data_IF_309970195497
#
_entry.id   IF_309970195497
#
_cell.length_a   1.000
_cell.length_b   1.000
_cell.length_c   1.000
_cell.angle_alpha   90.00
_cell.angle_beta   90.00
_cell.angle_gamma   90.00
#
_symmetry.space_group_name_H-M   'P 1'
#
loop_
_entity.id
_entity.type
_entity.pdbx_description
1 polymer ?
#
# COMPACT_ATOMS: atom_id res chain seq x y z
N UNK A 1 13.13 -10.34 2.99
CA UNK A 1 12.65 -8.91 2.97
C UNK A 1 11.34 -8.82 4.37
N UNK A 2 11.96 -7.71 5.21
CA UNK A 2 10.91 -7.75 6.04
C UNK A 2 10.03 -6.01 5.79
N UNK A 3 8.81 -6.54 5.50
CA UNK A 3 7.72 -5.25 5.25
C UNK A 3 7.17 -4.77 6.55
N UNK A 4 7.41 -3.90 7.29
CA UNK A 4 6.77 -3.27 8.15
C UNK A 4 5.54 -2.53 7.64
N UNK A 5 4.24 -3.22 8.18
CA UNK A 5 2.94 -2.54 7.81
C UNK A 5 2.27 -1.43 8.49
N UNK A 6 1.71 -0.48 8.21
CA UNK A 6 0.83 0.40 8.89
C UNK A 6 -0.27 -0.58 9.84
N UNK A 7 -1.02 -1.50 9.00
CA UNK A 7 -1.97 -2.18 9.82
C UNK A 7 -1.90 -3.55 9.50
N UNK A 8 -3.24 -3.88 9.75
CA UNK A 8 -3.65 -5.45 9.40
C UNK A 8 -3.94 -5.73 7.51
N UNK A 9 -4.90 -4.36 7.46
CA UNK A 9 -4.26 -4.50 5.49
C UNK A 9 -3.74 -4.46 4.55
N UNK A 10 -2.54 -4.39 5.31
CA UNK A 10 -1.29 -4.07 3.83
C UNK A 10 -0.47 -5.86 4.81
N UNK A 11 -0.59 -5.63 5.66
CA UNK A 11 -0.43 -7.19 5.97
C UNK A 11 -0.90 -8.36 5.02
N UNK A 12 -2.23 -8.31 4.71
CA UNK A 12 -2.85 -9.26 4.08
C UNK A 12 -2.46 -8.90 2.78
N UNK A 13 -2.71 -8.02 2.52
CA UNK A 13 -2.00 -7.65 0.91
C UNK A 13 -0.73 -8.36 0.62
N UNK A 14 0.45 -8.37 1.28
CA UNK A 14 1.83 -8.90 1.45
C UNK A 14 1.64 -10.58 1.35
N UNK A 15 0.50 -11.03 2.60
CA UNK A 15 0.29 -12.45 2.41
C UNK A 15 -0.44 -12.38 1.11
N UNK A 16 -1.23 -11.87 0.48
CA UNK A 16 -2.08 -12.69 -0.58
C UNK A 16 -1.15 -12.49 -2.00
N UNK A 17 -0.34 -11.28 -1.77
CA UNK A 17 0.70 -11.48 -2.74
C UNK A 17 1.70 -12.25 -2.68
N UNK A 18 2.07 -12.52 -1.71
CA UNK A 18 3.14 -13.79 -1.30
C UNK A 18 2.62 -15.25 -2.10
N UNK A 19 1.33 -15.57 -1.21
CA UNK A 19 0.43 -16.51 -2.08
C UNK A 19 0.59 -16.85 -3.98
N UNK A 20 0.29 -15.38 -3.84
CA UNK A 20 0.25 -15.43 -5.53
C UNK A 20 1.76 -15.70 -5.95
N UNK A 21 2.20 -15.03 -6.18
CA UNK A 21 4.23 -15.45 -6.09
C UNK A 21 4.06 -17.20 -5.95
N UNK A 22 4.00 -17.49 -4.91
CA UNK A 22 4.68 -18.88 -4.40
C UNK A 22 3.87 -19.76 -5.80
N UNK A 23 2.50 -19.98 -6.53
CA UNK A 23 1.57 -20.51 -7.43
C UNK A 23 2.80 -19.97 -8.65
N UNK A 24 2.94 -19.22 -9.02
CA UNK A 24 4.08 -18.63 -10.26
C UNK A 24 5.19 -20.58 -10.27
N UNK A 25 5.46 -21.14 -10.71
CA UNK A 25 6.36 -21.74 -10.96
C UNK A 25 7.59 -21.21 -11.63
N UNK A 26 8.44 -20.25 -10.55
CA UNK A 26 9.67 -20.08 -11.50
C UNK A 26 10.31 -19.80 -10.09
N UNK A 27 11.43 -19.85 -10.86
CA UNK A 27 13.05 -20.26 -10.11
C UNK A 27 13.09 -19.53 -8.57
N UNK A 28 13.22 -18.02 -8.92
CA UNK A 28 13.83 -16.68 -8.29
C UNK A 28 12.80 -16.84 -7.24
N UNK A 29 11.51 -17.15 -7.46
CA UNK A 29 10.43 -16.76 -6.40
C UNK A 29 10.30 -17.53 -4.91
N UNK A 30 11.23 -18.50 -4.74
CA UNK A 30 11.80 -19.40 -3.83
C UNK A 30 12.59 -18.58 -3.02
N UNK A 31 13.36 -17.80 -3.45
CA UNK A 31 14.42 -16.84 -2.95
C UNK A 31 13.77 -15.47 -2.42
N UNK A 32 12.11 -15.27 -2.63
CA UNK A 32 11.73 -14.22 -2.43
C UNK A 32 11.06 -13.86 -1.41
N UNK A 33 12.12 -14.01 -0.16
CA UNK A 33 10.67 -13.49 1.07
C UNK A 33 10.57 -12.75 1.55
N UNK A 34 9.01 -12.17 1.36
CA UNK A 34 8.09 -10.98 1.98
C UNK A 34 7.89 -11.97 3.32
N UNK A 35 8.12 -10.96 4.73
CA UNK A 35 7.85 -10.67 6.06
C UNK A 35 7.47 -9.84 6.25
N UNK A 36 5.81 -10.11 6.64
CA UNK A 36 4.91 -8.89 6.91
C UNK A 36 4.93 -8.62 8.25
N UNK A 37 5.38 -7.26 9.17
CA UNK A 37 5.16 -7.10 10.21
C UNK A 37 4.26 -6.02 10.61
N UNK A 38 2.96 -5.96 11.40
CA UNK A 38 2.01 -5.32 11.76
C UNK A 38 2.70 -4.22 12.76
N UNK A 39 2.83 -3.11 12.64
CA UNK A 39 3.32 -1.90 13.00
C UNK A 39 2.13 -1.09 14.27
N UNK A 40 0.28 -1.76 13.98
CA UNK A 40 -0.76 -1.34 14.65
C UNK A 40 -0.48 0.39 14.46
N UNK A 41 0.13 1.25 13.75
CA UNK A 41 -0.22 2.55 13.55
C UNK A 41 0.35 3.07 12.38
N UNK A 42 0.02 3.61 11.58
CA UNK A 42 0.82 4.64 10.23
C UNK A 42 1.93 5.48 11.24
N UNK A 43 1.35 6.16 12.64
CA UNK A 43 2.65 6.77 13.20
C UNK A 43 3.63 7.41 13.79
N UNK A 44 4.51 7.72 12.90
CA UNK A 44 5.80 7.63 12.30
C UNK A 44 6.91 7.32 13.77
N UNK A 45 6.30 7.66 15.20
CA UNK A 45 7.10 7.42 16.24
C UNK A 45 6.82 5.51 16.70
N UNK A 46 5.78 5.37 16.24
CA UNK A 46 5.22 3.91 16.59
C UNK A 46 5.97 3.12 15.19
N UNK A 47 6.13 3.39 14.28
CA UNK A 47 6.83 2.74 13.19
C UNK A 47 7.91 2.83 13.59
N UNK A 48 9.20 3.90 13.51
CA UNK A 48 10.39 3.61 13.78
C UNK A 48 10.64 2.67 14.77
N UNK A 49 10.30 2.82 16.47
CA UNK A 49 10.17 2.00 17.52
C UNK A 49 10.00 0.40 16.62
N UNK A 50 9.35 0.17 15.39
CA UNK A 50 8.84 -1.27 14.81
C UNK A 50 10.29 -1.52 14.15
N UNK A 51 10.69 -0.52 12.72
CA UNK A 51 11.88 -1.01 12.63
C UNK A 51 13.22 -1.21 13.49
N UNK A 52 13.07 -0.31 13.84
CA UNK A 52 14.36 -0.43 15.26
C UNK A 52 14.03 -1.91 16.25
N UNK A 53 13.45 -2.46 16.00
CA UNK A 53 13.13 -3.51 17.25
C UNK A 53 13.08 -4.83 16.06
N UNK A 54 13.07 -4.81 14.58
CA UNK A 54 12.89 -5.58 13.85
C UNK A 54 14.39 -5.63 13.23
N UNK A 55 15.33 -4.55 13.08
CA UNK A 55 16.74 -4.25 12.99
C UNK A 55 17.66 -5.21 13.78
N UNK A 56 17.49 -5.03 15.38
CA UNK A 56 17.70 -5.76 16.51
C UNK A 56 17.87 -7.19 16.47
N UNK A 57 16.50 -7.42 15.89
CA UNK A 57 16.34 -9.35 15.56
C UNK A 57 16.98 -10.01 14.31
N UNK A 58 16.98 -9.13 13.59
CA UNK A 58 17.76 -9.44 11.82
C UNK A 58 19.14 -8.13 11.39
N UNK A 59 19.75 -8.36 12.17
CA UNK A 59 21.15 -7.19 11.51
C UNK A 59 21.66 -7.08 10.48
N UNK A 60 21.37 -8.59 9.50
CA UNK A 60 21.73 -8.58 7.80
C UNK A 60 20.52 -8.37 6.79
N UNK A 61 19.06 -8.16 7.47
CA UNK A 61 18.15 -8.32 6.95
C UNK A 61 17.76 -6.87 6.06
N UNK A 62 16.87 -7.30 4.85
CA UNK A 62 16.28 -5.84 4.11
C UNK A 62 15.44 -5.85 5.01
N UNK A 63 14.51 -4.16 4.98
CA UNK A 63 14.17 -4.08 5.43
C UNK A 63 13.06 -2.62 4.67
N UNK A 64 12.05 -2.68 4.71
CA UNK A 64 10.99 -1.48 4.00
C UNK A 64 9.82 -1.31 4.88
N UNK A 65 9.20 -0.52 4.41
CA UNK A 65 8.14 0.42 5.63
C UNK A 65 7.16 0.52 4.26
N UNK A 66 6.02 0.33 5.19
CA UNK A 66 4.72 0.21 4.01
C UNK A 66 3.53 1.67 5.20
N UNK A 67 3.15 2.38 4.99
CA UNK A 67 2.32 2.92 5.56
C UNK A 67 1.28 3.92 4.89
N UNK A 68 0.06 4.49 5.04
CA UNK A 68 -0.56 5.39 4.24
C UNK A 68 0.03 6.89 4.61
N UNK A 69 -0.33 7.62 3.62
CA UNK A 69 0.34 9.33 3.53
C UNK A 69 -1.02 9.87 4.35
N UNK A 70 -2.23 9.70 4.31
CA UNK A 70 -2.95 10.66 5.08
C UNK A 70 -2.58 10.93 6.21
N UNK A 71 -2.04 10.41 7.36
CA UNK A 71 -1.46 10.95 8.69
C UNK A 71 -0.27 12.16 8.43
N UNK A 72 0.64 12.01 7.14
CA UNK A 72 1.65 12.66 7.16
C UNK A 72 1.11 13.65 6.14
N UNK A 73 0.08 13.60 5.61
CA UNK A 73 0.03 14.78 4.47
C UNK A 73 -0.93 15.73 5.57
N UNK A 74 -1.46 15.30 6.74
CA UNK A 74 -2.05 16.42 7.53
C UNK A 74 -1.34 16.53 8.82
N UNK A 75 0.10 16.05 8.79
CA UNK A 75 0.99 15.88 9.82
C UNK A 75 0.59 16.02 10.99
N UNK A 76 -0.42 14.89 11.78
CA UNK A 76 -1.02 13.98 12.77
C UNK A 76 0.54 13.81 13.68
N UNK A 77 -0.01 14.17 14.85
CA UNK A 77 1.25 14.23 15.70
C UNK A 77 2.85 14.53 15.44
N UNK A 78 2.95 15.48 14.65
CA UNK A 78 4.03 15.92 13.90
C UNK A 78 4.85 14.62 12.90
N UNK A 79 4.36 13.51 12.36
CA UNK A 79 4.50 12.66 11.64
C UNK A 79 5.45 12.89 10.89
N UNK A 80 4.83 14.05 9.77
CA UNK A 80 5.57 14.57 8.48
C UNK A 80 6.88 14.94 8.97
N UNK A 81 6.96 15.97 9.94
CA UNK A 81 8.37 16.80 10.30
C UNK A 81 8.84 15.73 10.59
N UNK A 82 8.89 14.19 11.48
CA UNK A 82 9.86 13.73 12.48
C UNK A 82 10.10 12.99 11.37
N UNK A 83 9.27 12.07 9.91
CA UNK A 83 9.85 11.36 9.05
C UNK A 83 11.03 12.28 8.24
N UNK A 84 10.50 13.17 7.50
CA UNK A 84 11.62 14.01 6.95
C UNK A 84 12.99 14.31 7.50
N UNK A 85 12.82 15.04 8.81
CA UNK A 85 14.30 14.53 9.82
C UNK A 85 15.21 13.45 9.42
N UNK A 86 14.19 12.36 9.72
CA UNK A 86 14.85 11.09 10.25
C UNK A 86 14.83 10.10 8.71
N UNK A 87 14.45 10.58 7.92
CA UNK A 87 14.17 9.25 6.79
C UNK A 87 15.34 8.45 5.85
N UNK A 88 16.78 9.58 6.99
CA UNK A 88 17.53 8.30 6.51
C UNK A 88 17.98 7.33 7.74
N UNK A 89 17.62 7.72 8.77
CA UNK A 89 18.03 6.82 9.66
C UNK A 89 16.72 5.54 9.50
N UNK A 90 15.59 5.85 8.79
CA UNK A 90 14.64 4.60 8.71
C UNK A 90 14.84 3.83 7.49
N UNK A 91 15.42 4.16 6.44
CA UNK A 91 15.55 3.18 5.52
C UNK A 91 14.54 3.40 4.64
N UNK A 92 14.47 2.36 3.20
CA UNK A 92 13.34 2.46 2.88
C UNK A 92 12.06 2.44 3.26
N UNK A 93 10.99 3.55 2.59
CA UNK A 93 10.15 3.75 3.46
C UNK A 93 9.15 4.44 2.39
N UNK A 94 7.57 3.70 2.40
CA UNK A 94 7.12 4.21 1.07
C UNK A 94 6.03 4.61 1.68
N UNK A 95 4.49 4.67 0.77
CA UNK A 95 3.56 5.11 0.74
C UNK A 95 2.42 4.67 0.24
N UNK A 96 1.14 4.38 0.60
CA UNK A 96 0.15 4.45 0.10
C UNK A 96 -0.57 5.97 -0.25
N UNK A 97 -0.38 6.30 -1.27
CA UNK A 97 -1.50 7.93 -2.09
C UNK A 97 -2.79 7.45 -2.20
N UNK A 98 -3.41 8.05 -1.72
CA UNK A 98 -3.55 8.45 -0.50
C UNK A 98 -3.47 7.64 0.71
N UNK A 99 -4.00 6.69 1.00
CA UNK A 99 -4.80 5.51 1.73
C UNK A 99 -4.38 4.62 0.84
N UNK A 100 -4.88 3.33 1.69
CA UNK A 100 -4.55 2.09 1.71
C UNK A 100 -5.67 1.35 0.47
N UNK A 101 -6.94 2.07 1.00
CA UNK A 101 -8.16 1.91 -0.22
C UNK A 101 -7.80 2.32 -1.73
N UNK A 102 -7.38 3.53 -1.41
CA UNK A 102 -6.80 4.15 -3.50
C UNK A 102 -6.12 3.10 -4.15
N UNK A 103 -4.87 2.39 -3.18
CA UNK A 103 -4.30 1.74 -3.67
C UNK A 103 -4.76 0.58 -3.99
N UNK A 104 -5.79 0.04 -3.25
CA UNK A 104 -6.24 -1.15 -3.66
C UNK A 104 -7.34 -1.08 -5.20
N UNK A 105 -7.78 0.32 -4.84
CA UNK A 105 -8.58 0.85 -6.14
C UNK A 105 -8.07 0.36 -8.03
N UNK A 106 -6.75 0.74 -7.59
CA UNK A 106 -5.72 0.15 -8.45
C UNK A 106 -6.11 -1.08 -9.38
N UNK A 107 -6.37 -2.21 -8.28
CA UNK A 107 -6.02 -3.18 -9.06
C UNK A 107 -7.82 -3.58 -9.98
N UNK A 108 -8.43 -3.01 -9.74
CA UNK A 108 -9.64 -2.63 -10.12
C UNK A 108 -10.29 -2.48 -11.59
N UNK A 109 -10.72 -3.46 -12.91
CA UNK A 109 -10.87 -2.90 -13.85
C UNK A 109 -11.42 -1.46 -14.86
N UNK A 110 -10.97 -0.88 -15.66
CA UNK A 110 -10.98 0.07 -16.27
C UNK A 110 -12.69 0.82 -15.53
N UNK A 111 -14.19 0.01 -15.61
CA UNK A 111 -14.89 0.46 -15.45
C UNK A 111 -15.00 0.77 -14.00
N UNK A 112 -14.59 0.03 -13.50
CA UNK A 112 -14.35 0.13 -11.69
C UNK A 112 -14.11 1.11 -11.14
N UNK A 113 -12.67 1.41 -11.86
CA UNK A 113 -11.39 2.46 -11.33
C UNK A 113 -12.34 3.72 -11.45
N UNK A 114 -13.11 3.34 -12.73
CA UNK A 114 -13.44 4.69 -13.10
C UNK A 114 -14.63 5.21 -12.45
N UNK A 115 -15.72 4.40 -11.84
CA UNK A 115 -16.85 4.44 -10.84
C UNK A 115 -16.11 4.62 -9.68
N UNK A 116 -15.08 4.27 -8.74
CA UNK A 116 -14.03 4.97 -7.98
C UNK A 116 -13.90 6.52 -7.88
N UNK A 117 -13.21 6.77 -8.94
CA UNK A 117 -12.65 8.01 -9.13
C UNK A 117 -13.82 8.92 -9.16
N UNK A 118 -14.45 8.49 -9.74
CA UNK A 118 -15.95 9.58 -9.98
C UNK A 118 -16.70 9.80 -8.46
N UNK A 119 -16.98 8.29 -7.77
CA UNK A 119 -17.33 8.57 -6.60
C UNK A 119 -16.15 9.73 -5.72
N UNK A 120 -14.83 9.10 -5.67
CA UNK A 120 -13.87 9.84 -4.78
C UNK A 120 -14.54 11.53 -5.20
N UNK A 121 -14.24 11.65 -6.22
CA UNK A 121 -14.18 12.95 -6.77
C UNK A 121 -15.48 13.90 -6.60
N UNK A 122 -16.24 13.62 -6.30
CA UNK A 122 -17.80 13.75 -5.48
C UNK A 122 -17.84 13.57 -4.10
N UNK A 123 -17.32 13.06 -3.42
CA UNK A 123 -16.84 13.46 -1.99
C UNK A 123 -16.40 14.15 -1.41
N UNK A 124 -15.15 14.36 -2.06
CA UNK A 124 -13.79 14.82 -1.31
C UNK A 124 -13.64 15.99 -2.33
N UNK A 125 -12.43 17.19 -1.74
CA UNK A 125 -11.78 17.79 -3.03
C UNK A 125 -10.76 17.09 -3.51
N UNK A 126 -10.49 17.36 -4.62
CA UNK A 126 -9.14 17.08 -5.10
C UNK A 126 -8.01 16.85 -4.57
N UNK A 127 -7.14 15.78 -4.25
CA UNK A 127 -6.14 15.79 -3.32
C UNK A 127 -6.19 15.56 -1.88
N UNK A 128 -7.31 15.65 -1.59
CA UNK A 128 -8.09 15.54 0.10
C UNK A 128 -8.38 13.71 0.31
N UNK A 129 -7.89 12.86 0.81
CA UNK A 129 -7.95 11.58 1.46
C UNK A 129 -9.65 12.05 1.59
N UNK A 130 -10.24 10.13 1.32
CA UNK A 130 -11.55 10.00 2.24
C UNK A 130 -11.29 9.64 3.03
N UNK A 131 -12.58 10.35 4.36
CA UNK A 131 -12.24 10.15 5.77
C UNK A 131 -12.78 8.39 6.13
N UNK A 132 -12.46 8.36 6.84
CA UNK A 132 -12.69 6.66 7.33
C UNK A 132 -13.61 6.44 7.15
N UNK A 133 -14.92 7.08 7.32
CA UNK A 133 -16.01 6.58 7.13
C UNK A 133 -16.88 6.67 6.19
N UNK A 134 -16.08 7.49 4.95
CA UNK A 134 -16.66 7.56 3.57
C UNK A 134 -16.48 6.48 2.49
N UNK A 135 -15.34 5.54 3.14
CA UNK A 135 -15.03 4.63 2.35
C UNK A 135 -16.07 3.64 2.58
N UNK A 136 -16.53 3.28 3.62
CA UNK A 136 -17.80 2.27 3.38
C UNK A 136 -18.72 2.39 2.32
N UNK A 137 -18.95 3.51 2.15
CA UNK A 137 -19.92 4.13 1.15
C UNK A 137 -19.16 4.55 -0.11
N UNK A 138 -18.15 4.36 -0.54
CA UNK A 138 -17.63 4.73 -1.54
C UNK A 138 -17.28 3.29 -2.40
N UNK A 139 -16.20 3.02 -1.67
CA UNK A 139 -15.07 1.72 -2.13
C UNK A 139 -15.44 0.83 -2.11
N UNK A 140 -16.26 0.76 -0.40
CA UNK A 140 -17.60 -1.39 -0.50
C UNK A 140 -18.01 -1.37 -1.44
N UNK A 141 -19.35 -0.69 -1.80
CA UNK A 141 -20.01 -1.34 -2.77
C UNK A 141 -19.19 -1.58 -4.22
N UNK A 142 -17.98 -1.01 -5.05
CA UNK A 142 -17.67 -1.07 -5.80
C UNK A 142 -16.64 -2.52 -5.90
N UNK A 143 -15.70 -2.23 -4.38
CA UNK A 143 -15.28 -3.67 -3.91
C UNK A 143 -15.90 -4.80 -4.01
N UNK A 144 -17.13 -4.96 -3.45
CA UNK A 144 -18.22 -6.06 -3.54
C UNK A 144 -18.55 -6.53 -5.05
N UNK A 145 -18.96 -5.47 -5.91
CA UNK A 145 -19.65 -5.63 -7.16
C UNK A 145 -17.81 -6.56 -8.19
N UNK A 146 -16.47 -6.22 -8.34
CA UNK A 146 -14.87 -6.48 -8.15
C UNK A 146 -14.89 -8.16 -7.62
N UNK A 147 -15.81 -8.31 -6.81
CA UNK A 147 -14.96 -9.72 -6.15
C UNK A 147 -15.95 -10.17 -5.70
N UNK A 148 -17.20 -9.98 -5.46
CA UNK A 148 -18.45 -10.32 -4.81
C UNK A 148 -18.86 -11.04 -2.92
N UNK A 149 -17.59 -9.91 -2.59
CA UNK A 149 -17.02 -9.90 -1.07
C UNK A 149 -17.89 -8.47 -0.68
N UNK A 150 -18.07 -8.67 0.38
CA UNK A 150 -17.95 -7.02 1.36
C UNK A 150 -15.95 -6.84 2.12
N UNK A 151 -15.62 -5.72 1.47
CA UNK A 151 -14.28 -5.23 2.07
C UNK A 151 -14.79 -5.43 3.60
N UNK A 152 -13.83 -5.63 4.15
CA UNK A 152 -13.26 -5.38 5.95
C UNK A 152 -12.10 -5.13 6.01
N UNK A 153 -11.68 -4.21 6.84
CA UNK A 153 -10.37 -3.87 7.19
C UNK A 153 -9.49 -5.22 7.64
N UNK A 154 -8.25 -5.63 6.80
CA UNK A 154 -7.14 -6.34 7.06
C UNK A 154 -8.14 -7.92 6.37
N UNK A 155 -9.29 -7.80 5.51
CA UNK A 155 -9.55 -8.81 4.95
C UNK A 155 -9.33 -8.51 3.17
N UNK A 156 -8.96 -9.36 2.69
CA UNK A 156 -8.73 -8.77 0.99
C UNK A 156 -9.64 -10.90 0.97
N UNK A 157 -10.46 -10.28 -0.42
CA UNK A 157 -10.20 -11.98 -1.23
C UNK A 157 -8.98 -12.65 -1.53
N UNK A 158 -9.58 -14.20 -1.44
CA UNK A 158 -8.22 -14.83 -1.82
C UNK A 158 -7.95 -14.25 -3.03
N UNK A 159 -8.42 -14.25 -3.93
CA UNK A 159 -7.84 -13.88 -5.14
C UNK A 159 -7.79 -12.58 -6.19
N UNK A 160 -7.95 -11.40 -4.94
CA UNK A 160 -7.80 -10.36 -5.30
C UNK A 160 -6.18 -9.94 -5.79
N UNK A 161 -5.46 -10.52 -5.27
CA UNK A 161 -4.11 -10.42 -5.87
C UNK A 161 -3.61 -11.65 -7.31
N UNK A 162 -4.31 -11.07 -8.61
CA UNK A 162 -4.09 -12.02 -9.55
C UNK A 162 -3.48 -11.63 -10.49
N UNK A 163 -2.64 -11.92 -11.12
CA UNK A 163 -2.13 -11.75 -12.95
C UNK A 163 -2.97 -10.47 -13.34
N UNK A 164 -4.31 -10.82 -13.36
CA UNK A 164 -5.20 -9.62 -14.28
C UNK A 164 -5.20 -8.37 -13.47
N UNK A 165 -5.74 -8.34 -12.04
CA UNK A 165 -5.65 -7.05 -11.33
C UNK A 165 -4.24 -6.56 -10.73
N UNK A 166 -3.01 -6.85 -10.91
CA UNK A 166 -1.82 -6.39 -11.08
C UNK A 166 -1.17 -6.24 -12.71
N UNK A 167 -1.93 -5.99 -13.71
CA UNK A 167 -1.78 -5.21 -14.78
C UNK A 167 -2.57 -4.45 -14.57
N UNK A 168 -4.07 -4.64 -14.00
CA UNK A 168 -4.80 -3.61 -13.85
C UNK A 168 -4.22 -2.37 -12.97
N UNK A 169 -3.58 -2.80 -12.24
CA UNK A 169 -2.79 -1.72 -10.91
C UNK A 169 -1.37 -0.81 -12.24
N UNK A 170 -0.91 -1.54 -12.84
CA UNK A 170 0.12 -1.17 -14.03
C UNK A 170 -0.91 -0.58 -14.66
N UNK A 171 -1.49 -0.41 -15.56
CA UNK A 171 -2.09 0.20 -16.05
C UNK A 171 -2.38 1.41 -15.50
N UNK A 172 -3.24 1.57 -14.69
CA UNK A 172 -3.62 2.65 -13.71
C UNK A 172 -2.29 3.58 -13.34
N UNK A 173 -1.08 3.09 -12.95
CA UNK A 173 -0.19 3.93 -12.31
C UNK A 173 -0.29 5.45 -13.18
N UNK A 174 -0.25 5.25 -13.90
CA UNK A 174 -0.12 6.99 -14.57
C UNK A 174 -1.48 7.96 -14.32
N UNK A 175 -2.75 7.17 -14.05
CA UNK A 175 -3.86 7.70 -13.67
C UNK A 175 -3.73 8.57 -12.22
N UNK A 176 -3.27 7.99 -11.31
CA UNK A 176 -3.17 8.56 -10.07
C UNK A 176 -3.00 9.59 -9.76
N UNK A 177 -3.74 10.68 -8.74
CA UNK A 177 -3.54 11.97 -8.46
C UNK A 177 -2.34 11.84 -7.48
N UNK A 178 -1.24 12.15 -7.39
CA UNK A 178 -0.14 12.45 -6.40
C UNK A 178 0.24 13.51 -5.86
N UNK A 179 -0.06 13.61 -4.79
CA UNK A 179 -0.21 15.07 -4.28
C UNK A 179 1.51 15.81 -4.73
N UNK A 180 1.53 17.11 -5.15
CA UNK A 180 2.69 17.78 -5.26
C UNK A 180 3.87 17.71 -4.75
N UNK A 181 4.27 17.75 -3.74
CA UNK A 181 5.09 18.10 -2.70
C UNK A 181 5.44 16.52 -2.36
N UNK A 182 5.23 15.31 -3.09
CA UNK A 182 5.67 14.08 -2.36
C UNK A 182 6.37 14.03 -3.28
N UNK A 183 6.91 14.58 -4.91
CA UNK A 183 7.88 14.45 -5.70
C UNK A 183 9.04 14.46 -5.57
N UNK A 184 9.39 14.87 -4.36
CA UNK A 184 10.69 14.56 -3.57
C UNK A 184 11.03 14.12 -2.47
N UNK A 185 10.92 12.94 -2.50
CA UNK A 185 11.72 12.67 -1.27
C UNK A 185 10.54 11.86 0.18
N UNK A 186 9.62 11.32 -0.94
CA UNK A 186 8.20 10.37 -0.64
C UNK A 186 8.80 9.46 -1.30
N UNK A 187 9.03 7.63 -0.96
CA UNK A 187 8.85 6.67 -1.32
C UNK A 187 7.18 6.33 -1.90
N UNK A 188 6.92 5.70 -3.03
CA UNK A 188 5.83 5.20 -3.36
C UNK A 188 5.97 3.67 -3.38
N UNK A 189 4.61 3.01 -2.85
CA UNK A 189 4.40 2.09 -2.96
C UNK A 189 4.31 0.95 -4.12
N UNK A 190 3.56 1.64 -4.79
CA UNK A 190 3.07 1.01 -6.19
C UNK A 190 4.19 1.48 -6.86
N UNK A 191 4.77 2.06 -6.96
CA UNK A 191 6.00 2.32 -7.97
C UNK A 191 6.74 1.34 -7.70
N UNK A 192 7.16 1.25 -6.28
CA UNK A 192 8.09 -0.19 -5.97
C UNK A 192 7.38 -1.21 -6.48
N UNK A 193 6.23 -1.57 -6.20
CA UNK A 193 5.35 -2.44 -7.00
C UNK A 193 6.14 -3.01 -7.99
N UNK A 194 5.30 -2.33 -8.49
CA UNK A 194 5.38 -2.40 -10.26
C UNK A 194 7.00 -2.80 -10.56
N UNK A 195 7.83 -1.82 -10.00
CA UNK A 195 9.32 -2.35 -10.51
C UNK A 195 9.60 -3.48 -9.92
N UNK A 196 9.02 -4.19 -8.87
CA UNK A 196 9.76 -5.09 -8.22
C UNK A 196 8.62 -6.31 -8.91
N UNK A 197 7.39 -6.36 -9.27
CA UNK A 197 7.16 -7.22 -10.57
C UNK A 197 8.16 -7.15 -11.79
N UNK A 198 8.20 -6.15 -12.16
CA UNK A 198 9.11 -6.05 -13.77
C UNK A 198 10.31 -6.86 -13.48
N UNK A 199 11.19 -6.19 -12.22
CA UNK A 199 13.09 -7.20 -12.42
C UNK A 199 12.21 -8.84 -12.76
N UNK A 200 10.90 -8.84 -12.33
CA UNK A 200 10.70 -10.32 -12.01
C UNK A 200 10.26 -11.38 -13.35
N UNK A 201 10.39 -10.37 -14.46
CA UNK A 201 9.39 -10.98 -16.04
C UNK A 201 7.83 -10.81 -15.60
N UNK A 202 7.53 -10.22 -14.26
CA UNK A 202 6.13 -10.74 -14.35
C UNK A 202 4.85 -9.40 -14.71
#
# INVERSE_FOLDING_TARGET
>A
MTVICEGSSEVNYIVRLKAYLAELDVAWVRDVLLIPVNAGSGNFHVVEQRIRAARRRQRHGNFMTWVDYDIYLRNDNGCRDAYLRRRKDVGAFYFSFHNFEDFLALHFDDSRYGAYRDAVTRTCHIGEPLHSGEYDGVFNPIYCDFTGETYRKGMLSEDFVSKTNLDNLKRHLSERVIPPETKSGYGDFVEWLVEFLARHDM
#
